data_IF_615207359858
#
_entry.id   IF_615207359858
#
_cell.length_a   1.000
_cell.length_b   1.000
_cell.length_c   1.000
_cell.angle_alpha   90.00
_cell.angle_beta   90.00
_cell.angle_gamma   90.00
#
_symmetry.space_group_name_H-M   'P 1'
#
loop_
_entity.id
_entity.type
_entity.pdbx_description
1 polymer ?
#
# COMPACT_ATOMS: atom_id res chain seq x y z
N UNK A 1 39.29 12.68 -58.07
CA UNK A 1 38.89 11.91 -56.97
C UNK A 1 37.59 12.93 -56.33
N UNK A 2 36.46 12.28 -56.31
CA UNK A 2 35.58 13.39 -54.83
C UNK A 2 34.94 12.84 -53.85
N UNK A 3 34.94 13.14 -52.86
CA UNK A 3 34.63 13.08 -51.57
C UNK A 3 33.15 12.97 -51.61
N UNK A 4 32.89 11.96 -50.82
CA UNK A 4 31.48 11.64 -50.63
C UNK A 4 31.37 11.83 -48.84
N UNK A 5 30.62 12.81 -49.03
CA UNK A 5 30.09 12.92 -47.50
C UNK A 5 28.73 11.99 -47.57
N UNK A 6 28.62 11.00 -46.43
CA UNK A 6 27.39 10.50 -46.06
C UNK A 6 26.45 11.06 -44.39
N UNK A 7 25.62 11.12 -44.74
CA UNK A 7 24.73 12.01 -44.08
C UNK A 7 24.28 11.52 -42.96
N UNK A 8 24.82 11.69 -41.43
CA UNK A 8 24.18 11.52 -40.85
C UNK A 8 23.06 11.29 -40.23
N UNK A 9 22.65 10.17 -40.19
CA UNK A 9 21.04 9.79 -39.84
C UNK A 9 20.82 10.45 -38.16
N UNK A 10 20.40 11.31 -37.88
CA UNK A 10 19.55 12.18 -36.83
C UNK A 10 18.79 11.29 -35.75
N UNK A 11 18.58 10.49 -35.76
CA UNK A 11 17.63 9.35 -34.67
C UNK A 11 16.53 10.43 -33.94
N UNK A 12 15.23 10.41 -35.17
CA UNK A 12 13.91 11.74 -34.19
C UNK A 12 13.73 10.47 -33.18
N UNK A 13 14.05 10.87 -31.67
CA UNK A 13 13.25 10.26 -30.76
C UNK A 13 12.15 11.00 -30.50
N UNK A 14 10.66 9.71 -30.97
CA UNK A 14 9.27 10.78 -31.44
C UNK A 14 8.90 10.57 -29.86
N UNK A 15 8.76 12.02 -29.29
CA UNK A 15 7.84 12.00 -28.13
C UNK A 15 6.07 11.41 -27.93
N UNK A 16 6.68 10.07 -27.78
CA UNK A 16 5.24 9.07 -27.95
C UNK A 16 4.58 10.01 -26.47
N UNK A 17 3.17 10.01 -26.70
CA UNK A 17 2.56 10.88 -25.78
C UNK A 17 1.89 9.82 -25.19
N UNK A 18 1.86 9.58 -23.87
CA UNK A 18 1.72 8.78 -23.25
C UNK A 18 -0.38 9.41 -22.50
N UNK A 19 -1.19 8.98 -22.86
CA UNK A 19 -2.39 8.92 -22.96
C UNK A 19 -2.81 8.22 -21.02
N UNK A 20 -2.99 9.31 -20.64
CA UNK A 20 -3.57 8.61 -19.35
C UNK A 20 -5.31 8.60 -19.21
N UNK A 21 -5.53 7.58 -18.46
CA UNK A 21 -7.11 6.82 -18.33
C UNK A 21 -7.29 7.22 -16.93
N UNK A 22 -8.41 8.04 -16.68
CA UNK A 22 -9.04 8.04 -14.87
C UNK A 22 -10.02 6.71 -15.31
N UNK A 23 -9.18 6.18 -14.10
CA UNK A 23 -10.21 4.66 -13.81
C UNK A 23 -11.16 5.34 -12.35
N UNK A 24 -11.00 5.96 -11.21
CA UNK A 24 -11.65 5.88 -10.22
C UNK A 24 -10.65 7.21 -8.82
N UNK A 25 -11.70 8.21 -8.72
CA UNK A 25 -11.28 9.70 -8.10
C UNK A 25 -10.03 9.99 -8.63
N UNK A 26 -8.77 10.39 -8.44
CA UNK A 26 -7.93 11.31 -8.73
C UNK A 26 -6.75 9.66 -9.64
N UNK A 27 -6.98 8.66 -9.56
CA UNK A 27 -6.38 7.47 -10.03
C UNK A 27 -6.07 7.46 -11.07
N UNK A 28 -5.24 7.33 -11.73
CA UNK A 28 -4.96 7.56 -13.38
C UNK A 28 -4.41 6.28 -14.12
N UNK A 29 -4.22 5.54 -14.97
CA UNK A 29 -3.37 4.46 -15.27
C UNK A 29 -3.01 5.06 -16.84
N UNK A 30 -1.73 4.56 -17.16
CA UNK A 30 -1.14 4.91 -18.60
C UNK A 30 -2.26 3.52 -19.57
N UNK A 31 -1.89 4.30 -20.73
CA UNK A 31 -2.70 3.57 -21.72
C UNK A 31 -1.83 2.39 -22.18
N UNK A 32 -0.29 2.43 -21.72
CA UNK A 32 0.45 1.56 -22.56
C UNK A 32 0.70 0.57 -21.46
N UNK A 33 0.81 -1.14 -22.06
CA UNK A 33 0.67 -1.49 -21.60
C UNK A 33 2.43 -1.99 -21.51
N UNK A 34 2.82 -1.95 -20.74
CA UNK A 34 4.60 -2.25 -19.84
C UNK A 34 5.10 -3.64 -19.83
N UNK A 35 4.23 -4.40 -19.39
CA UNK A 35 4.59 -5.68 -19.28
C UNK A 35 3.64 -6.73 -18.91
N UNK A 36 3.15 -7.86 -19.85
CA UNK A 36 1.84 -8.53 -19.47
C UNK A 36 1.88 -9.43 -17.78
N UNK A 37 0.82 -9.28 -17.24
CA UNK A 37 0.81 -9.97 -15.93
C UNK A 37 1.04 -11.22 -16.00
N UNK A 38 0.88 -11.86 -17.35
CA UNK A 38 1.54 -13.44 -17.22
C UNK A 38 2.91 -13.72 -16.59
N UNK A 39 3.81 -12.98 -17.16
CA UNK A 39 5.27 -13.00 -16.53
C UNK A 39 5.29 -12.44 -14.96
N UNK A 40 4.55 -11.92 -14.05
CA UNK A 40 4.43 -12.07 -12.64
C UNK A 40 4.22 -13.45 -12.30
N UNK A 41 4.80 -14.44 -12.81
CA UNK A 41 4.04 -15.84 -12.56
C UNK A 41 4.32 -16.17 -10.88
N UNK A 42 4.59 -17.38 -10.86
CA UNK A 42 4.55 -18.58 -9.25
C UNK A 42 6.26 -17.77 -8.28
N UNK A 43 5.87 -17.49 -7.16
CA UNK A 43 6.91 -17.33 -6.29
C UNK A 43 6.83 -18.34 -5.20
N UNK A 44 8.05 -17.91 -4.12
CA UNK A 44 7.58 -18.58 -2.80
C UNK A 44 6.60 -18.09 -1.92
N UNK A 45 6.11 -18.34 -0.91
CA UNK A 45 4.99 -18.52 -0.24
C UNK A 45 5.68 -17.63 1.48
N UNK A 46 6.01 -16.54 1.47
CA UNK A 46 6.14 -15.96 2.80
C UNK A 46 5.34 -16.54 3.80
N UNK A 47 5.86 -16.45 5.20
CA UNK A 47 5.15 -16.93 6.42
C UNK A 47 4.43 -15.56 7.13
N UNK A 48 5.10 -14.18 6.20
CA UNK A 48 4.38 -12.64 6.82
C UNK A 48 3.70 -12.99 5.68
N UNK A 49 2.46 -11.17 5.60
CA UNK A 49 1.99 -10.09 4.86
C UNK A 49 2.65 -9.13 4.81
N UNK A 50 3.66 -9.25 3.34
CA UNK A 50 3.95 -7.98 2.79
C UNK A 50 3.11 -6.76 2.26
N UNK A 51 3.33 -5.67 3.27
CA UNK A 51 2.53 -4.53 2.54
C UNK A 51 3.51 -2.97 2.00
N UNK A 52 3.26 -2.47 0.93
CA UNK A 52 4.23 -1.66 0.30
C UNK A 52 2.65 -0.18 0.12
N UNK A 53 2.44 0.64 1.12
CA UNK A 53 2.01 1.84 0.77
C UNK A 53 1.77 3.19 0.49
N UNK A 54 1.44 4.05 -0.25
CA UNK A 54 1.42 5.48 -1.21
C UNK A 54 0.29 6.14 -0.21
N UNK A 55 0.71 7.75 -0.48
CA UNK A 55 -0.22 8.57 -0.03
C UNK A 55 -0.52 10.12 -0.89
N UNK A 56 -1.69 10.35 -0.79
CA UNK A 56 -1.63 11.53 -1.87
C UNK A 56 -2.39 12.24 -1.11
N UNK A 57 -2.72 13.70 -1.47
CA UNK A 57 -3.39 15.02 -0.72
C UNK A 57 -4.30 14.59 -2.12
N UNK A 58 -5.87 15.88 -1.61
CA UNK A 58 -7.01 15.13 -2.58
C UNK A 58 -6.81 16.03 -3.77
N UNK A 59 -6.05 16.51 -4.13
CA UNK A 59 -5.18 17.96 -5.08
C UNK A 59 -4.10 17.48 -6.37
N UNK A 60 -4.04 16.11 -5.54
CA UNK A 60 -3.07 15.62 -6.70
C UNK A 60 -3.16 14.44 -7.37
N UNK A 61 -3.24 14.56 -8.41
CA UNK A 61 -3.13 13.80 -9.74
C UNK A 61 -2.79 12.67 -9.66
N UNK A 62 -3.08 11.07 -9.47
CA UNK A 62 -2.00 9.80 -9.10
C UNK A 62 -2.01 8.87 -10.60
N UNK A 63 -0.93 9.19 -11.08
CA UNK A 63 -0.77 8.64 -12.02
C UNK A 63 0.05 7.26 -11.77
N UNK A 64 0.00 6.05 -12.07
CA UNK A 64 -0.17 4.76 -12.14
C UNK A 64 0.56 4.61 -13.79
N UNK A 65 1.47 3.54 -13.80
CA UNK A 65 1.77 2.80 -14.92
C UNK A 65 0.67 1.29 -15.13
N UNK A 66 0.02 0.95 -16.03
CA UNK A 66 -0.76 0.17 -16.41
C UNK A 66 0.33 -1.36 -16.80
N UNK A 67 -0.17 -2.28 -15.98
CA UNK A 67 0.77 -3.43 -15.82
C UNK A 67 -0.25 -4.59 -17.05
N UNK A 68 -1.47 -3.99 -16.98
CA UNK A 68 -2.67 -4.97 -17.32
C UNK A 68 -3.59 -4.24 -17.53
N UNK A 69 -4.63 -4.60 -18.66
CA UNK A 69 -5.49 -3.94 -19.46
C UNK A 69 -6.60 -4.39 -18.46
N UNK A 70 -6.93 -4.98 -17.69
CA UNK A 70 -8.02 -6.05 -16.60
C UNK A 70 -7.84 -4.65 -15.34
N UNK A 71 -6.65 -4.15 -14.80
CA UNK A 71 -6.61 -2.42 -14.22
C UNK A 71 -7.19 -1.76 -14.86
N UNK A 72 -7.99 -1.78 -15.99
CA UNK A 72 -8.84 -0.45 -16.43
C UNK A 72 -10.28 -0.38 -16.44
N UNK A 73 -10.23 -1.54 -15.55
CA UNK A 73 -11.83 -1.98 -15.98
C UNK A 73 -12.27 -2.22 -14.28
N UNK A 74 -13.29 -1.12 -13.65
CA UNK A 74 -13.46 -1.51 -11.80
C UNK A 74 -14.34 -2.71 -12.01
N UNK A 75 -15.07 -3.72 -13.04
CA UNK A 75 -15.91 -4.53 -12.82
C UNK A 75 -14.91 -5.73 -12.08
N UNK A 76 -13.64 -5.52 -12.50
CA UNK A 76 -12.20 -6.86 -11.89
C UNK A 76 -11.97 -6.15 -10.55
N UNK A 77 -12.54 -5.47 -9.75
CA UNK A 77 -12.10 -4.65 -8.24
C UNK A 77 -13.43 -5.11 -7.34
N UNK A 78 -13.19 -5.20 -6.27
CA UNK A 78 -14.05 -5.59 -5.12
C UNK A 78 -13.79 -4.26 -4.65
N UNK A 79 -15.15 -3.71 -4.32
CA UNK A 79 -15.26 -2.38 -3.45
C UNK A 79 -15.84 -2.68 -2.24
N UNK A 80 -15.01 -2.36 -1.16
CA UNK A 80 -14.76 -2.32 0.18
C UNK A 80 -15.02 -0.59 1.28
N UNK A 81 -16.22 -0.91 1.84
CA UNK A 81 -16.09 -0.17 2.99
C UNK A 81 -15.84 -0.30 4.41
N UNK A 82 -14.91 0.68 5.26
CA UNK A 82 -14.14 0.34 6.91
C UNK A 82 -14.11 1.96 6.81
N UNK A 83 -15.04 1.68 8.57
CA UNK A 83 -14.55 2.54 9.52
C UNK A 83 -14.05 2.23 10.04
N UNK A 84 -12.95 2.49 10.83
CA UNK A 84 -11.79 2.88 11.75
C UNK A 84 -11.64 3.70 12.96
N UNK A 85 -11.21 3.09 14.17
CA UNK A 85 -11.14 4.05 15.14
C UNK A 85 -9.31 3.94 15.37
N UNK A 86 -8.51 5.12 14.72
CA UNK A 86 -6.76 4.98 14.97
C UNK A 86 -6.70 4.89 16.06
N UNK A 87 -5.66 4.35 17.00
CA UNK A 87 -4.80 4.54 18.59
C UNK A 87 -3.82 5.47 18.44
N UNK A 88 -3.46 6.51 18.16
CA UNK A 88 -1.83 6.64 17.83
C UNK A 88 -1.27 7.08 19.09
N UNK A 89 -0.17 6.25 19.52
CA UNK A 89 0.82 6.99 20.46
C UNK A 89 2.00 8.06 20.17
N UNK A 90 1.74 8.89 21.01
CA UNK A 90 3.13 9.57 20.45
C UNK A 90 4.53 8.97 20.29
N UNK A 91 4.51 8.35 21.02
CA UNK A 91 6.14 7.55 21.23
C UNK A 91 6.20 6.36 20.84
N UNK A 92 5.24 5.89 19.81
CA UNK A 92 5.59 4.30 18.72
C UNK A 92 4.69 4.61 17.45
N UNK A 93 5.30 3.72 16.52
CA UNK A 93 4.33 3.96 15.24
C UNK A 93 3.72 2.67 15.65
N UNK A 94 2.87 2.17 16.72
CA UNK A 94 2.15 0.20 16.66
C UNK A 94 1.07 1.32 15.46
N UNK A 95 0.65 -0.15 15.25
CA UNK A 95 -0.55 -0.35 14.13
C UNK A 95 -2.02 -0.72 15.10
N UNK A 96 -2.56 0.04 15.93
CA UNK A 96 -3.45 -0.20 16.97
C UNK A 96 -4.91 0.34 15.67
N UNK A 97 -5.80 -0.13 15.96
CA UNK A 97 -6.94 0.32 15.80
C UNK A 97 -8.26 -0.69 16.22
N UNK A 98 -8.77 0.11 16.26
CA UNK A 98 -10.83 -0.61 17.11
C UNK A 98 -11.28 -0.54 15.41
N UNK A 99 -11.93 -1.67 15.23
CA UNK A 99 -13.26 -2.00 13.96
C UNK A 99 -14.26 -2.63 15.00
N UNK A 100 -15.43 -2.49 14.53
CA UNK A 100 -16.42 -3.35 15.03
C UNK A 100 -16.45 -3.69 16.28
N UNK A 101 -16.20 -3.00 17.38
CA UNK A 101 -16.12 -2.72 19.03
C UNK A 101 -14.79 -3.67 18.96
N UNK A 102 -13.75 -4.17 18.12
CA UNK A 102 -12.82 -4.81 18.41
C UNK A 102 -11.36 -4.30 18.39
N UNK A 103 -10.69 -4.15 19.04
CA UNK A 103 -9.10 -3.41 19.50
C UNK A 103 -8.02 -4.27 18.98
N UNK A 104 -7.71 -4.15 17.61
CA UNK A 104 -6.70 -4.65 17.40
C UNK A 104 -5.36 -4.20 17.01
N UNK A 105 -4.58 -4.99 17.01
CA UNK A 105 -2.37 -4.37 17.04
C UNK A 105 -2.66 -5.54 16.05
N UNK A 106 -2.04 -4.84 14.48
CA UNK A 106 -1.02 -5.45 13.49
C UNK A 106 0.42 -5.47 13.41
N UNK A 107 1.21 -5.82 14.59
CA UNK A 107 2.97 -5.87 14.70
C UNK A 107 3.37 -6.11 13.17
N UNK A 108 4.03 -4.99 13.01
CA UNK A 108 5.62 -4.99 11.80
C UNK A 108 6.59 -5.94 12.89
N UNK A 109 6.64 -6.66 12.35
CA UNK A 109 8.10 -7.89 12.09
C UNK A 109 9.09 -7.94 11.08
N UNK A 110 8.91 -7.58 10.52
CA UNK A 110 10.09 -7.45 9.28
C UNK A 110 9.83 -5.91 8.47
N UNK A 111 11.15 -5.59 8.36
CA UNK A 111 11.22 -4.31 7.11
C UNK A 111 12.25 -4.78 6.35
N UNK A 112 11.53 -4.47 5.07
CA UNK A 112 12.77 -4.71 3.46
C UNK A 112 12.04 -3.28 2.87
N UNK A 113 13.62 -2.35 2.85
CA UNK A 113 13.55 -1.11 2.39
C UNK A 113 12.16 -0.55 2.43
N UNK A 114 11.05 -0.36 1.75
CA UNK A 114 9.52 0.28 2.33
C UNK A 114 9.05 -0.41 2.12
N UNK A 115 9.12 -1.72 2.16
CA UNK A 115 8.00 -3.31 2.57
C UNK A 115 7.89 -3.35 3.79
N UNK A 116 6.91 -3.46 4.38
CA UNK A 116 6.76 -3.90 5.75
C UNK A 116 5.97 -5.20 6.27
N UNK A 117 6.81 -6.20 6.34
CA UNK A 117 6.21 -7.59 7.05
C UNK A 117 5.68 -7.56 8.27
N UNK A 118 4.06 -8.10 8.01
CA UNK A 118 3.20 -7.95 9.08
C UNK A 118 2.98 -9.19 10.09
N UNK A 119 3.01 -9.13 11.14
CA UNK A 119 2.97 -10.33 12.13
C UNK A 119 1.59 -11.02 11.50
N UNK A 120 0.80 -12.09 12.43
CA UNK A 120 -1.00 -12.25 12.81
C UNK A 120 -1.30 -10.99 13.82
N UNK A 121 -2.27 -11.23 13.24
CA UNK A 121 -3.05 -9.84 14.20
C UNK A 121 -3.48 -9.69 15.49
N UNK A 122 -3.14 -9.32 16.51
CA UNK A 122 -3.51 -9.74 17.95
C UNK A 122 -4.74 -8.75 18.55
N UNK A 123 -5.79 -9.24 19.01
CA UNK A 123 -6.92 -8.82 20.19
C UNK A 123 -6.05 -8.11 21.49
N UNK A 124 -6.53 -7.07 21.40
CA UNK A 124 -5.42 -6.61 22.70
C UNK A 124 -6.83 -6.87 23.89
N UNK A 125 -7.78 -6.72 23.42
CA UNK A 125 -8.78 -6.82 24.90
C UNK A 125 -9.48 -8.39 25.49
N UNK A 126 -9.05 -9.24 24.30
CA UNK A 126 -9.82 -10.99 24.54
C UNK A 126 -8.63 -11.45 24.88
N UNK A 127 -8.35 -12.77 26.03
CA UNK A 127 -7.60 -13.39 26.43
C UNK A 127 -6.81 -14.20 25.81
N UNK A 128 -5.78 -14.15 24.85
CA UNK A 128 -5.02 -15.14 24.13
C UNK A 128 -3.53 -15.53 24.55
N UNK A 129 -3.40 -16.72 24.89
CA UNK A 129 -2.46 -17.49 24.64
C UNK A 129 -1.74 -17.30 23.64
N UNK A 130 -0.87 -15.85 23.54
CA UNK A 130 0.13 -15.78 22.91
C UNK A 130 1.67 -16.74 22.64
N UNK A 131 1.56 -17.58 22.18
CA UNK A 131 2.69 -18.34 21.47
C UNK A 131 3.60 -17.47 20.47
N UNK A 132 4.08 -16.76 21.01
CA UNK A 132 5.38 -15.70 19.72
C UNK A 132 6.58 -16.36 20.45
N UNK A 133 6.77 -17.45 19.75
CA UNK A 133 8.19 -17.76 19.62
C UNK A 133 8.81 -16.53 18.36
N UNK A 134 9.81 -16.38 18.72
CA UNK A 134 11.12 -15.31 18.06
C UNK A 134 11.13 -14.00 18.89
N UNK A 135 12.58 -13.85 18.95
CA UNK A 135 13.55 -12.73 19.98
C UNK A 135 13.03 -11.81 19.92
N UNK A 136 12.11 -11.25 19.34
CA UNK A 136 11.69 -9.63 19.32
C UNK A 136 10.60 -9.03 20.05
N UNK A 137 11.11 -8.61 21.33
CA UNK A 137 10.32 -7.90 22.05
C UNK A 137 9.03 -8.05 22.56
N UNK A 138 8.56 -9.44 23.74
CA UNK A 138 7.42 -9.28 24.29
C UNK A 138 6.76 -8.05 24.94
N UNK A 139 5.81 -7.55 23.63
CA UNK A 139 4.97 -5.89 23.95
C UNK A 139 3.80 -6.61 25.10
N UNK A 140 4.27 -6.71 26.22
CA UNK A 140 3.42 -6.86 27.24
C UNK A 140 2.14 -6.45 26.61
N UNK A 141 1.09 -7.27 26.32
CA UNK A 141 -0.09 -6.76 26.11
C UNK A 141 -0.77 -5.88 26.80
N UNK A 142 -1.00 -5.89 28.35
CA UNK A 142 -1.33 -5.55 29.66
C UNK A 142 -0.56 -3.92 29.16
N UNK A 143 0.11 -3.52 29.12
CA UNK A 143 1.38 -2.42 29.07
C UNK A 143 1.21 -1.67 27.80
N UNK A 144 0.76 -2.32 26.76
CA UNK A 144 0.15 -1.58 25.67
C UNK A 144 -0.99 -1.01 25.67
N UNK A 145 -2.27 -1.68 26.39
CA UNK A 145 -3.55 -1.49 26.39
C UNK A 145 -3.35 -0.43 27.62
N UNK A 146 -2.41 -0.46 28.48
CA UNK A 146 -1.94 0.96 29.29
C UNK A 146 -1.67 2.30 28.76
N UNK A 147 -1.06 1.46 28.15
CA UNK A 147 -0.35 3.19 27.29
C UNK A 147 -1.42 3.37 26.02
N UNK A 148 -2.00 2.32 26.01
CA UNK A 148 -3.48 3.18 24.74
C UNK A 148 -4.16 3.94 25.72
N UNK A 149 -4.60 3.60 26.73
CA UNK A 149 -5.48 4.27 27.92
C UNK A 149 -5.28 5.57 28.37
N UNK A 150 -3.94 5.61 28.47
CA UNK A 150 -2.92 6.97 29.14
C UNK A 150 -2.72 8.16 27.86
N UNK A 151 -1.92 7.60 26.79
CA UNK A 151 -1.54 8.45 26.05
C UNK A 151 -2.43 8.37 24.57
N UNK A 152 -3.57 7.06 24.33
CA UNK A 152 -3.18 6.77 23.18
C UNK A 152 -4.88 8.63 22.73
N UNK A 153 -3.78 8.90 21.30
CA UNK A 153 -4.99 9.68 20.63
C UNK A 153 -5.72 8.91 19.78
N UNK A 154 -7.33 9.45 19.35
CA UNK A 154 -7.97 8.32 19.00
C UNK A 154 -8.50 9.18 18.09
N UNK A 155 -8.05 8.46 16.40
CA UNK A 155 -8.43 8.76 15.10
C UNK A 155 -9.45 8.30 13.98
N UNK A 156 -10.60 9.12 13.88
CA UNK A 156 -11.69 8.25 13.45
C UNK A 156 -11.45 8.50 11.97
N UNK A 157 -11.46 7.00 10.75
CA UNK A 157 -10.93 6.87 9.57
C UNK A 157 -11.99 6.32 8.96
N UNK A 158 -12.53 7.37 7.72
CA UNK A 158 -13.26 6.43 6.81
C UNK A 158 -12.60 6.03 5.60
N UNK A 159 -12.68 4.99 5.20
CA UNK A 159 -12.18 4.43 4.26
C UNK A 159 -13.04 3.95 3.07
N UNK A 160 -12.94 3.99 1.64
CA UNK A 160 -13.97 3.43 0.72
C UNK A 160 -12.27 2.95 -0.12
N UNK A 161 -12.65 1.96 -0.57
CA UNK A 161 -11.58 1.03 -1.16
C UNK A 161 -11.83 0.01 -2.01
N UNK A 162 -10.98 -0.12 -3.50
CA UNK A 162 -11.14 -0.77 -4.80
C UNK A 162 -9.99 -2.15 -4.50
N UNK A 163 -10.65 -2.99 -4.72
CA UNK A 163 -9.36 -4.29 -4.17
C UNK A 163 -9.26 -4.93 -5.57
N UNK A 164 -8.18 -4.47 -5.89
CA UNK A 164 -7.99 -5.68 -7.52
C UNK A 164 -6.91 -6.91 -6.95
N UNK A 165 -7.24 -8.49 -7.51
CA UNK A 165 -6.49 -8.86 -7.27
C UNK A 165 -5.82 -9.68 -8.50
N UNK A 166 -4.04 -9.49 -8.56
CA UNK A 166 -3.45 -10.03 -9.38
C UNK A 166 -3.65 -11.36 -9.69
N UNK A 167 -3.46 -12.25 -10.95
CA UNK A 167 -3.62 -13.75 -10.95
C UNK A 167 -1.81 -14.32 -10.96
N UNK A 168 -1.63 -13.89 -9.64
CA UNK A 168 -0.28 -14.47 -9.16
C UNK A 168 -0.41 -15.59 -8.25
N UNK A 169 0.90 -16.16 -7.99
CA UNK A 169 1.03 -17.64 -6.58
C UNK A 169 1.75 -17.12 -6.00
N UNK A 170 2.24 -17.13 -4.83
CA UNK A 170 0.86 -16.55 -3.63
C UNK A 170 -0.33 -15.26 -4.81
N UNK A 171 -1.17 -14.81 -4.26
CA UNK A 171 -1.79 -14.10 -4.57
C UNK A 171 -1.59 -12.56 -3.91
N UNK A 172 -1.35 -11.73 -5.13
CA UNK A 172 -1.04 -10.11 -4.64
C UNK A 172 -1.98 -9.21 -4.69
N UNK A 173 -2.57 -8.11 -4.34
CA UNK A 173 -3.45 -7.11 -4.22
C UNK A 173 -3.03 -5.73 -4.73
N UNK A 174 -3.39 -5.15 -5.12
CA UNK A 174 -4.06 -3.84 -5.30
C UNK A 174 -4.83 -3.07 -4.84
N UNK A 175 -5.09 -2.12 -3.52
CA UNK A 175 -6.25 -1.53 -3.15
C UNK A 175 -6.09 -0.03 -2.85
N UNK A 176 -6.73 0.42 -4.11
CA UNK A 176 -6.56 1.97 -4.08
C UNK A 176 -7.86 2.32 -3.49
N UNK A 177 -7.63 3.31 -3.00
CA UNK A 177 -8.63 4.12 -1.79
C UNK A 177 -8.88 5.11 -1.51
N UNK A 178 -9.43 5.89 -0.64
CA UNK A 178 -10.49 7.07 -0.83
C UNK A 178 -10.72 6.96 0.87
N UNK A 179 -9.43 7.91 1.71
CA UNK A 179 -9.54 7.54 3.26
C UNK A 179 -10.03 9.32 3.38
N UNK A 180 -11.29 9.58 4.28
CA UNK A 180 -11.54 10.52 5.34
C UNK A 180 -11.06 10.94 6.41
N UNK A 181 -10.13 11.84 6.86
CA UNK A 181 -9.37 12.08 8.26
C UNK A 181 -9.81 13.05 8.61
N UNK A 182 -10.61 13.67 9.33
CA UNK A 182 -10.94 15.02 10.22
C UNK A 182 -11.43 15.47 8.96
N UNK A 183 -12.36 15.32 8.16
CA UNK A 183 -12.96 16.22 7.33
C UNK A 183 -12.12 16.27 6.07
N UNK A 184 -10.89 16.29 6.14
CA UNK A 184 -9.87 15.93 4.94
C UNK A 184 -10.07 14.57 4.53
N UNK A 185 -10.32 15.07 2.56
CA UNK A 185 -9.66 13.55 1.82
C UNK A 185 -8.28 13.39 1.59
N UNK A 186 -7.76 12.20 1.64
CA UNK A 186 -6.55 11.61 0.90
C UNK A 186 -6.65 10.66 0.03
N UNK A 187 -5.74 9.98 -0.81
CA UNK A 187 -5.74 9.12 -1.41
C UNK A 187 -4.77 8.25 -0.92
N UNK A 188 -4.95 7.12 -1.11
CA UNK A 188 -3.90 5.53 -0.87
C UNK A 188 -4.02 4.59 -1.91
N UNK A 189 -2.93 4.10 -1.95
CA UNK A 189 -3.05 3.10 -3.14
C UNK A 189 -1.83 1.70 -2.16
N UNK A 190 -1.94 0.40 -2.07
CA UNK A 190 -1.64 -0.21 -1.38
C UNK A 190 -1.24 -2.10 -2.08
N UNK A 191 0.04 -2.34 -2.08
CA UNK A 191 0.33 -3.64 -2.90
C UNK A 191 0.64 -4.61 -1.22
N UNK A 192 -0.35 -5.31 -1.33
CA UNK A 192 -0.43 -6.69 -0.50
C UNK A 192 0.13 -8.20 -0.79
N UNK A 193 0.78 -8.72 -0.45
CA UNK A 193 1.17 -10.38 -0.74
C UNK A 193 1.52 -11.20 0.63
N UNK A 194 1.25 -12.38 0.26
CA UNK A 194 2.51 -13.25 1.20
C UNK A 194 3.71 -13.73 0.27
N UNK A 195 4.35 -12.51 -0.69
CA UNK A 195 5.58 -12.86 -1.03
C UNK A 195 6.36 -10.96 -1.60
N UNK A 196 7.25 -10.95 -0.86
CA UNK A 196 7.85 -10.02 -0.60
C UNK A 196 8.36 -9.45 -2.31
N UNK A 197 9.12 -10.40 -2.83
CA UNK A 197 9.58 -10.13 -4.26
C UNK A 197 8.38 -9.98 -5.45
N UNK A 198 7.13 -10.74 -5.12
CA UNK A 198 6.21 -9.96 -5.80
C UNK A 198 5.30 -8.50 -5.36
N UNK A 199 5.39 -8.46 -4.15
CA UNK A 199 5.31 -7.05 -3.56
C UNK A 199 5.97 -5.93 -4.32
N UNK A 200 7.21 -6.60 -3.75
CA UNK A 200 8.12 -5.13 -4.88
C UNK A 200 7.81 -4.92 -5.93
N UNK A 201 8.45 -5.88 -6.62
CA UNK A 201 8.02 -6.29 -8.35
C UNK A 201 6.91 -5.56 -8.78
N UNK A 202 5.80 -5.60 -8.69
CA UNK A 202 4.43 -5.30 -8.71
C UNK A 202 4.60 -3.76 -8.58
N UNK A 203 4.93 -3.36 -7.17
CA UNK A 203 4.93 -1.85 -6.59
C UNK A 203 6.07 -0.89 -7.37
N UNK A 204 7.02 -1.50 -7.76
CA UNK A 204 7.96 -1.11 -9.08
C UNK A 204 7.08 -0.84 -10.13
N UNK A 205 6.88 -2.10 -10.69
CA UNK A 205 6.08 -1.83 -12.00
C UNK A 205 4.92 -0.16 -12.23
N UNK A 206 3.80 -0.33 -10.91
CA UNK A 206 2.81 0.09 -11.09
C UNK A 206 3.14 1.63 -10.58
N UNK A 207 4.14 1.84 -9.34
CA UNK A 207 4.35 3.65 -8.81
C UNK A 207 5.66 3.86 -9.25
N UNK A 208 6.50 3.09 -10.22
CA UNK A 208 7.99 3.39 -10.52
C UNK A 208 8.51 4.08 -9.38
N UNK A 209 9.27 5.27 -9.04
CA UNK A 209 9.90 5.96 -7.93
C UNK A 209 9.17 6.29 -6.44
N UNK A 210 8.08 6.29 -6.43
CA UNK A 210 7.17 6.86 -5.96
C UNK A 210 7.45 6.70 -4.35
N UNK A 211 7.49 7.38 -3.52
CA UNK A 211 7.68 7.14 -2.13
C UNK A 211 6.44 6.46 -1.28
N UNK A 212 6.92 5.31 -0.70
CA UNK A 212 6.16 4.42 0.44
C UNK A 212 6.00 5.22 1.98
N UNK A 213 4.98 4.95 2.34
CA UNK A 213 5.04 5.45 3.73
C UNK A 213 4.26 4.07 4.09
N UNK A 214 4.40 3.97 5.94
CA UNK A 214 3.80 3.18 6.77
C UNK A 214 2.20 4.50 7.35
N UNK A 215 1.22 3.51 7.82
CA UNK A 215 -0.41 4.06 7.61
C UNK A 215 -0.37 4.63 8.69
N UNK A 216 0.32 4.21 10.06
CA UNK A 216 0.57 5.24 11.31
C UNK A 216 1.41 6.62 11.38
N UNK A 217 2.51 6.50 10.46
CA UNK A 217 3.27 7.58 10.22
C UNK A 217 2.79 8.62 9.19
N UNK A 218 1.56 8.51 8.11
CA UNK A 218 1.23 9.32 7.21
C UNK A 218 -0.09 10.24 8.45
N UNK A 219 -0.84 8.79 9.28
CA UNK A 219 -1.67 9.46 9.98
C UNK A 219 -1.22 10.58 11.47
N UNK A 220 -0.44 10.22 11.63
CA UNK A 220 0.92 11.30 12.47
C UNK A 220 1.04 12.17 12.40
N UNK A 221 1.58 12.39 10.96
CA UNK A 221 2.34 13.62 10.05
C UNK A 221 1.04 15.14 9.48
N UNK A 222 0.20 13.84 8.78
CA UNK A 222 -1.25 14.41 8.43
C UNK A 222 -1.90 15.41 9.91
N UNK A 223 -1.85 14.67 11.11
CA UNK A 223 -2.19 15.31 12.27
C UNK A 223 -1.36 16.21 12.57
N UNK A 224 -0.54 16.25 12.93
CA UNK A 224 0.68 16.56 13.51
C UNK A 224 1.39 16.45 14.60
N UNK A 225 1.00 14.78 15.38
CA UNK A 225 1.11 13.97 16.32
C UNK A 225 2.50 14.00 16.89
#
# INVERSE_FOLDING_TARGET
MPKQIKSSSVSKTENKILIMQRLVWNFEFSSEQTTPLTTLGHDAQDNLKWEKRYFWPTDQIIRLNTIDSSLLDLVNYQKKHKEDYYYLLPDSDHNIKQRRNELLYKPVIKQSGSALGFGPKIHLETPQTLSCHGDAGQLNRQELLKKIKEKGIVVFVKKEAFVFKFPTTPTVKLELARLEVRDKVYFSACIEGRSLNLVETISVLLFGTQPSFEYVTFLKKTLKI
#
